data_IF_708265529424
#
_entry.id   IF_708265529424
#
_cell.length_a   1.000
_cell.length_b   1.000
_cell.length_c   1.000
_cell.angle_alpha   90.00
_cell.angle_beta   90.00
_cell.angle_gamma   90.00
#
_symmetry.space_group_name_H-M   'P 1'
#
loop_
_entity.id
_entity.type
_entity.pdbx_description
1 polymer ?
#
# COMPACT_ATOMS: atom_id res chain seq x y z
N UNK A 1 -16.38 15.37 -0.52
CA UNK A 1 -15.65 16.52 -1.53
C UNK A 1 -14.42 15.83 -1.80
N UNK A 2 -13.30 15.92 -2.74
CA UNK A 2 -12.22 15.78 -3.65
C UNK A 2 -11.25 16.54 -2.31
N UNK A 3 -10.19 16.41 -1.84
CA UNK A 3 -9.90 16.74 -0.64
C UNK A 3 -8.71 17.35 -1.89
N UNK A 4 -8.55 18.39 -2.42
CA UNK A 4 -7.62 18.73 -3.63
C UNK A 4 -6.38 19.12 -3.37
N UNK A 5 -6.20 19.05 -1.75
CA UNK A 5 -4.59 19.40 -0.90
C UNK A 5 -3.90 17.82 -0.97
N UNK A 6 -4.45 16.71 -1.17
CA UNK A 6 -4.44 15.71 -1.02
C UNK A 6 -3.97 15.31 -2.89
N UNK A 7 -4.74 16.02 -3.53
CA UNK A 7 -4.69 15.30 -5.03
C UNK A 7 -3.26 15.93 -5.29
N UNK A 8 -3.38 17.39 -4.86
CA UNK A 8 -2.32 18.30 -5.40
C UNK A 8 -0.31 17.51 -4.57
N UNK A 9 -0.87 16.83 -3.37
CA UNK A 9 0.07 16.24 -2.99
C UNK A 9 0.49 15.27 -3.69
N UNK A 10 -0.24 14.39 -4.58
CA UNK A 10 0.03 13.34 -5.11
C UNK A 10 0.88 13.49 -6.48
N UNK A 11 -0.09 14.32 -7.28
CA UNK A 11 0.79 15.17 -8.19
C UNK A 11 2.07 15.42 -7.82
N UNK A 12 2.73 16.12 -6.73
CA UNK A 12 3.92 16.66 -6.26
C UNK A 12 4.86 15.28 -6.26
N UNK A 13 4.25 14.37 -6.14
CA UNK A 13 5.21 12.70 -5.89
C UNK A 13 5.22 12.35 -7.36
N UNK A 14 4.19 12.76 -8.37
CA UNK A 14 4.17 12.13 -9.84
C UNK A 14 3.41 11.24 -10.33
N UNK A 15 2.52 11.29 -9.17
CA UNK A 15 0.93 10.38 -9.45
C UNK A 15 0.08 11.56 -9.74
N UNK A 16 -0.19 11.39 -11.19
CA UNK A 16 -0.99 12.03 -12.18
C UNK A 16 -1.86 11.96 -12.82
N UNK A 17 -3.59 11.92 -12.96
CA UNK A 17 -4.85 11.09 -13.31
C UNK A 17 -5.72 11.61 -12.43
N UNK A 18 -7.13 11.36 -13.62
CA UNK A 18 -8.38 11.03 -12.65
C UNK A 18 -8.64 10.06 -11.92
N UNK A 19 -8.12 10.17 -10.84
CA UNK A 19 -8.33 8.81 -9.77
C UNK A 19 -9.57 8.77 -8.42
N UNK A 20 -10.01 8.09 -8.11
CA UNK A 20 -10.74 8.06 -7.03
C UNK A 20 -10.00 8.09 -5.57
N UNK A 21 -9.69 8.76 -4.63
CA UNK A 21 -8.33 8.85 -3.99
C UNK A 21 -9.46 8.63 -1.85
N UNK A 22 -9.60 7.39 -1.70
CA UNK A 22 -9.96 7.05 -0.37
C UNK A 22 -9.10 7.20 0.30
N UNK A 23 -8.89 8.62 1.04
CA UNK A 23 -8.29 9.39 2.18
C UNK A 23 -8.77 8.86 3.80
N UNK A 24 -7.61 8.23 4.29
CA UNK A 24 -8.46 7.86 5.51
C UNK A 24 -9.28 6.77 5.73
N UNK A 25 -9.59 5.85 5.36
CA UNK A 25 -10.96 4.80 5.37
C UNK A 25 -11.17 4.05 7.11
N UNK A 26 -12.33 4.29 6.84
CA UNK A 26 -12.76 3.69 8.49
C UNK A 26 -12.00 2.12 7.97
N UNK A 27 -12.80 1.24 9.32
CA UNK A 27 -12.28 0.03 9.28
C UNK A 27 -13.08 -1.14 8.09
N UNK A 28 -14.81 -0.51 8.68
CA UNK A 28 -15.84 -0.95 7.82
C UNK A 28 -15.43 -0.62 6.07
N UNK A 29 -15.27 0.63 5.94
CA UNK A 29 -14.99 0.82 4.26
C UNK A 29 -13.93 -0.21 3.63
N UNK A 30 -12.61 -0.51 4.80
CA UNK A 30 -11.23 -1.36 4.40
C UNK A 30 -11.96 -2.76 4.22
N UNK A 31 -12.90 -3.14 5.00
CA UNK A 31 -13.87 -4.47 4.51
C UNK A 31 -14.33 -4.68 3.88
N UNK A 32 -15.21 -3.59 3.30
CA UNK A 32 -16.28 -3.75 2.32
C UNK A 32 -14.99 -3.87 0.84
N UNK A 33 -14.27 -2.95 1.04
CA UNK A 33 -13.13 -3.29 -0.14
C UNK A 33 -12.62 -4.45 -0.62
N UNK A 34 -11.39 -5.02 0.71
CA UNK A 34 -11.47 -6.46 0.97
C UNK A 34 -12.43 -7.71 0.35
N UNK A 35 -13.43 -7.62 0.77
CA UNK A 35 -13.96 -8.73 0.62
C UNK A 35 -14.68 -8.96 -0.67
N UNK A 36 -14.72 -7.30 -1.40
CA UNK A 36 -15.53 -7.72 -3.03
C UNK A 36 -15.47 -8.49 -3.84
N UNK A 37 -16.19 -8.49 -4.86
CA UNK A 37 -16.48 -9.49 -5.69
C UNK A 37 -15.52 -8.91 -7.21
N UNK A 38 -15.28 -7.80 -6.79
CA UNK A 38 -14.68 -7.62 -8.24
C UNK A 38 -13.03 -8.05 -7.69
N UNK A 39 -12.31 -8.13 -6.77
CA UNK A 39 -10.94 -8.33 -6.21
C UNK A 39 -10.48 -9.86 -6.50
N UNK A 40 -9.65 -9.55 -7.53
CA UNK A 40 -8.66 -11.05 -8.29
C UNK A 40 -7.46 -11.80 -7.83
N UNK A 41 -6.75 -12.52 -8.07
CA UNK A 41 -5.36 -12.89 -7.71
C UNK A 41 -5.05 -12.86 -6.01
N UNK A 42 -4.20 -11.48 -6.30
CA UNK A 42 -3.49 -11.40 -4.49
C UNK A 42 -4.24 -10.44 -4.13
N UNK A 43 -5.13 -9.56 -4.39
CA UNK A 43 -6.32 -8.54 -3.79
C UNK A 43 -7.10 -9.21 -3.38
N UNK A 44 -7.63 -10.26 -3.62
CA UNK A 44 -9.03 -11.06 -2.72
C UNK A 44 -8.65 -11.39 -1.70
N UNK A 45 -9.72 -10.85 -0.61
CA UNK A 45 -9.49 -10.76 0.72
C UNK A 45 -10.56 -11.94 1.05
N UNK A 46 -10.39 -13.19 2.16
CA UNK A 46 -11.81 -13.77 2.28
C UNK A 46 -12.21 -13.65 3.74
N UNK A 47 -13.39 -13.93 3.83
CA UNK A 47 -13.92 -13.66 5.66
C UNK A 47 -13.83 -15.13 5.95
N UNK A 48 -13.24 -15.30 7.31
CA UNK A 48 -12.75 -16.68 8.14
C UNK A 48 -13.77 -16.72 8.89
N UNK A 49 -13.97 -17.83 9.42
CA UNK A 49 -15.08 -17.87 10.82
C UNK A 49 -14.79 -17.49 11.99
N UNK A 50 -13.61 -16.65 12.10
CA UNK A 50 -13.31 -15.87 13.28
C UNK A 50 -13.74 -14.26 12.95
N UNK A 51 -14.33 -14.19 11.73
CA UNK A 51 -14.87 -12.99 11.08
C UNK A 51 -13.66 -11.84 10.83
N UNK A 52 -12.33 -12.63 10.47
CA UNK A 52 -11.36 -11.79 10.17
C UNK A 52 -11.21 -11.63 8.94
N UNK A 53 -10.98 -11.04 8.04
CA UNK A 53 -10.38 -11.00 6.65
C UNK A 53 -8.42 -11.37 6.45
N UNK A 54 -8.71 -13.01 5.69
CA UNK A 54 -8.08 -13.28 5.43
C UNK A 54 -7.44 -13.27 4.05
N UNK A 55 -5.80 -12.55 3.46
CA UNK A 55 -5.42 -12.70 2.25
C UNK A 55 -4.56 -13.69 1.76
N UNK A 56 -3.83 -13.83 0.39
CA UNK A 56 -2.99 -14.82 -0.17
C UNK A 56 -1.58 -13.81 -0.71
N UNK A 57 -0.54 -13.94 -0.02
CA UNK A 57 0.67 -13.08 -0.84
C UNK A 57 1.72 -13.77 -1.91
N UNK A 58 1.00 -14.87 -2.22
CA UNK A 58 1.39 -15.84 -3.21
C UNK A 58 3.17 -16.31 -2.75
N UNK A 59 4.19 -16.02 -3.58
CA UNK A 59 5.32 -16.53 -3.27
C UNK A 59 6.13 -15.60 -2.01
N UNK A 60 5.54 -14.13 -2.21
CA UNK A 60 6.10 -13.29 -1.04
C UNK A 60 5.71 -13.56 0.38
N UNK A 61 6.45 -14.83 1.04
CA UNK A 61 5.73 -14.91 2.47
C UNK A 61 6.51 -14.85 3.41
N UNK A 62 7.33 -13.80 2.84
CA UNK A 62 8.48 -13.31 3.72
C UNK A 62 8.91 -12.08 3.55
N UNK A 63 10.07 -11.70 4.35
CA UNK A 63 11.04 -10.22 3.77
C UNK A 63 12.21 -10.45 2.77
N UNK A 64 12.16 -10.11 2.01
CA UNK A 64 13.21 -9.96 0.74
C UNK A 64 14.70 -8.92 0.90
N UNK A 65 15.43 -9.41 1.99
CA UNK A 65 16.62 -8.95 2.71
C UNK A 65 17.67 -8.73 1.07
N UNK A 66 17.82 -9.21 0.18
CA UNK A 66 18.41 -8.75 -0.51
C UNK A 66 18.14 -7.73 -2.19
N UNK A 67 16.66 -7.47 -1.72
CA UNK A 67 15.64 -6.55 -2.56
C UNK A 67 15.82 -4.99 -1.72
N UNK A 68 16.42 -4.64 -1.05
CA UNK A 68 16.47 -3.89 0.33
C UNK A 68 17.44 -2.96 -0.29
N UNK A 69 17.65 -1.76 -0.64
CA UNK A 69 18.55 -0.73 -1.40
C UNK A 69 18.12 0.16 -0.31
N UNK A 70 18.80 1.30 0.02
CA UNK A 70 19.01 2.33 0.45
C UNK A 70 19.98 3.64 -0.31
N UNK A 71 19.28 4.94 -0.84
CA UNK A 71 20.08 5.58 -1.80
C UNK A 71 21.09 6.28 -1.09
N UNK A 72 22.33 5.98 -1.95
CA UNK A 72 23.51 6.49 -1.50
C UNK A 72 23.39 8.32 -1.69
N UNK A 73 23.00 9.20 -1.03
CA UNK A 73 23.22 11.00 -0.89
C UNK A 73 23.84 11.41 0.09
N UNK A 74 24.10 12.67 0.28
CA UNK A 74 24.24 13.69 1.38
C UNK A 74 23.88 13.35 2.72
N UNK A 75 23.04 12.83 2.60
CA UNK A 75 22.06 12.63 3.78
C UNK A 75 22.86 11.10 4.59
N UNK A 76 22.78 9.94 3.74
CA UNK A 76 22.88 8.93 4.28
C UNK A 76 24.14 8.30 3.65
N UNK A 77 24.76 8.49 3.11
CA UNK A 77 26.66 8.52 2.92
C UNK A 77 27.25 8.09 3.69
N UNK A 78 27.40 9.40 5.08
CA UNK A 78 27.94 9.27 6.40
C UNK A 78 27.07 8.58 7.61
N UNK A 79 25.54 8.41 7.13
CA UNK A 79 24.60 7.98 8.62
C UNK A 79 24.52 6.81 8.67
N UNK A 80 24.67 5.86 7.84
CA UNK A 80 24.36 4.62 7.44
C UNK A 80 25.77 3.43 7.27
N UNK A 81 25.43 2.52 7.96
CA UNK A 81 26.37 1.77 8.11
C UNK A 81 26.35 0.60 6.66
N UNK A 82 27.23 1.12 5.82
CA UNK A 82 27.49 0.50 4.28
C UNK A 82 28.18 -1.26 4.34
N UNK A 83 29.14 -0.90 5.19
CA UNK A 83 30.01 -2.48 5.25
C UNK A 83 29.41 -3.84 6.26
#
# INVERSE_FOLDING_TARGET
>A
MKNIKIIQDLHDLGITGDYEVCYNPSYDELFQAEVSHSSKGYEKGAVTDTGAVAVKTGVFTGRSPKDRYIVLDEVTKDTIYWD
#
